data_IF_783582139219
#
_entry.id   IF_783582139219
#
_cell.length_a   1.000
_cell.length_b   1.000
_cell.length_c   1.000
_cell.angle_alpha   90.00
_cell.angle_beta   90.00
_cell.angle_gamma   90.00
#
_symmetry.space_group_name_H-M   'P 1'
#
loop_
_entity.id
_entity.type
_entity.pdbx_description
1 polymer ?
#
# COMPACT_ATOMS: atom_id res chain seq x y z
N UNK A 1 -24.13 -14.74 -75.11
CA UNK A 1 -25.32 -14.44 -74.32
C UNK A 1 -25.94 -15.10 -72.72
N UNK A 2 -24.91 -14.99 -72.06
CA UNK A 2 -25.40 -15.16 -70.84
C UNK A 2 -25.14 -14.24 -69.90
N UNK A 3 -26.14 -14.27 -68.88
CA UNK A 3 -26.10 -13.06 -68.06
C UNK A 3 -24.94 -12.60 -66.76
N UNK A 4 -25.15 -10.98 -66.68
CA UNK A 4 -24.82 -10.72 -65.33
C UNK A 4 -25.93 -10.41 -64.19
N UNK A 5 -25.24 -10.83 -63.18
CA UNK A 5 -26.08 -11.16 -61.73
C UNK A 5 -24.77 -10.44 -60.37
N UNK A 6 -25.14 -9.04 -60.94
CA UNK A 6 -24.34 -8.09 -59.86
C UNK A 6 -25.42 -7.64 -58.63
N UNK A 7 -25.38 -8.45 -57.63
CA UNK A 7 -26.61 -8.23 -57.00
C UNK A 7 -26.18 -7.20 -56.24
N UNK A 8 -26.44 -5.59 -56.02
CA UNK A 8 -26.35 -4.67 -55.35
C UNK A 8 -26.75 -4.82 -53.70
N UNK A 9 -25.81 -4.63 -52.94
CA UNK A 9 -25.73 -4.52 -51.09
C UNK A 9 -26.23 -3.14 -50.92
N UNK A 10 -27.62 -2.72 -50.86
CA UNK A 10 -27.67 -1.76 -50.16
C UNK A 10 -27.01 -1.58 -49.12
N UNK A 11 -26.00 -0.61 -48.26
CA UNK A 11 -25.43 -0.41 -47.37
C UNK A 11 -26.23 0.22 -46.76
N UNK A 12 -27.19 0.24 -45.62
CA UNK A 12 -27.80 0.71 -44.50
C UNK A 12 -26.98 1.46 -43.62
N UNK A 13 -26.81 2.36 -43.63
CA UNK A 13 -26.17 3.08 -43.12
C UNK A 13 -26.89 3.21 -41.27
N UNK A 14 -27.11 2.58 -40.83
CA UNK A 14 -27.23 2.45 -39.01
C UNK A 14 -26.47 3.48 -38.58
N UNK A 15 -27.02 4.59 -37.81
CA UNK A 15 -26.73 5.94 -37.48
C UNK A 15 -26.40 4.92 -35.50
N UNK A 16 -25.09 4.07 -35.41
CA UNK A 16 -25.37 3.60 -33.83
C UNK A 16 -24.64 4.81 -33.24
N UNK A 17 -25.35 5.18 -32.52
CA UNK A 17 -25.03 6.43 -31.16
C UNK A 17 -24.30 5.83 -30.57
N UNK A 18 -23.44 6.30 -30.32
CA UNK A 18 -22.32 6.31 -29.39
C UNK A 18 -22.66 6.62 -28.02
N UNK A 19 -23.51 5.37 -27.45
CA UNK A 19 -23.16 5.86 -26.13
C UNK A 19 -22.12 4.62 -25.63
N UNK A 20 -20.79 5.15 -25.68
CA UNK A 20 -19.51 5.27 -25.05
C UNK A 20 -19.80 4.58 -23.40
N UNK A 21 -19.87 3.26 -23.38
CA UNK A 21 -20.40 2.73 -21.76
C UNK A 21 -19.56 2.98 -21.08
N UNK A 22 -19.25 4.20 -20.48
CA UNK A 22 -17.81 4.51 -19.21
C UNK A 22 -17.97 2.90 -18.67
N UNK A 23 -16.70 2.52 -18.31
CA UNK A 23 -16.40 1.35 -17.46
C UNK A 23 -17.28 1.35 -16.32
N UNK A 24 -18.12 0.37 -15.96
CA UNK A 24 -18.71 0.40 -14.33
C UNK A 24 -17.37 0.20 -13.26
N UNK A 25 -17.18 1.03 -12.67
CA UNK A 25 -16.24 1.04 -11.86
C UNK A 25 -16.97 0.31 -10.25
N UNK A 26 -15.98 -0.40 -9.61
CA UNK A 26 -16.50 -1.21 -8.82
C UNK A 26 -17.36 -0.29 -7.29
N UNK A 27 -18.10 -0.51 -6.27
CA UNK A 27 -17.97 0.23 -5.34
C UNK A 27 -16.93 0.39 -4.41
N UNK A 28 -16.45 1.50 -4.06
CA UNK A 28 -15.37 1.85 -3.69
C UNK A 28 -15.44 1.87 -2.20
N UNK A 29 -16.20 1.38 -1.60
CA UNK A 29 -16.31 0.59 -0.07
C UNK A 29 -14.83 1.60 0.48
N UNK A 30 -15.08 0.58 1.95
CA UNK A 30 -13.64 1.43 2.79
C UNK A 30 -14.24 2.63 3.52
N UNK A 31 -15.63 3.17 3.45
CA UNK A 31 -15.82 4.05 4.43
C UNK A 31 -15.58 3.48 6.30
N UNK A 32 -15.39 4.80 6.76
CA UNK A 32 -15.81 4.37 7.86
C UNK A 32 -16.57 5.13 8.51
N UNK A 33 -17.06 4.82 9.58
CA UNK A 33 -18.56 5.62 10.60
C UNK A 33 -18.21 6.46 11.26
N UNK A 34 -17.00 6.55 12.01
CA UNK A 34 -16.35 7.79 12.09
C UNK A 34 -15.53 8.58 11.84
N UNK A 35 -14.74 9.69 11.46
CA UNK A 35 -13.96 10.42 11.17
C UNK A 35 -13.12 10.42 12.29
N UNK A 36 -12.29 9.63 12.24
CA UNK A 36 -11.21 9.85 13.16
C UNK A 36 -9.81 10.34 12.25
N UNK A 37 -9.14 10.97 13.25
CA UNK A 37 -8.02 11.46 13.03
C UNK A 37 -7.08 10.65 12.31
N UNK A 38 -5.94 10.84 11.40
CA UNK A 38 -5.70 9.92 10.79
C UNK A 38 -3.71 9.88 11.89
N UNK A 39 -3.94 9.04 12.32
CA UNK A 39 -2.54 8.48 13.49
C UNK A 39 -1.34 7.88 12.98
N UNK A 40 0.00 8.60 12.80
CA UNK A 40 1.21 7.91 12.32
C UNK A 40 1.54 6.98 14.02
N UNK A 41 1.95 5.93 13.57
CA UNK A 41 2.54 4.91 14.68
C UNK A 41 3.20 5.40 15.63
N UNK A 42 4.34 5.60 15.20
CA UNK A 42 5.22 6.36 15.95
C UNK A 42 5.98 7.07 15.26
N UNK A 43 7.08 7.64 15.87
CA UNK A 43 8.41 8.63 15.05
C UNK A 43 8.67 8.64 13.38
N UNK A 44 8.13 9.59 13.08
CA UNK A 44 8.15 9.69 11.27
C UNK A 44 9.73 9.87 11.24
N UNK A 45 9.99 9.07 9.98
CA UNK A 45 11.17 9.47 9.23
C UNK A 45 10.60 9.79 7.64
N UNK A 46 11.31 10.32 6.79
CA UNK A 46 11.27 10.42 5.27
C UNK A 46 12.34 10.18 4.66
N UNK A 47 11.94 9.57 3.89
CA UNK A 47 13.34 9.55 3.28
C UNK A 47 13.42 10.74 2.15
N UNK A 48 14.64 10.86 2.03
CA UNK A 48 15.85 11.74 1.70
C UNK A 48 16.54 11.30 0.71
N UNK A 49 16.86 12.20 -0.36
CA UNK A 49 18.11 11.86 -1.44
C UNK A 49 19.67 12.88 -0.80
N UNK A 50 20.78 12.43 -1.20
CA UNK A 50 22.04 13.28 -1.05
C UNK A 50 22.85 13.05 -2.30
N UNK A 51 23.35 13.58 -2.75
CA UNK A 51 24.63 13.68 -3.54
C UNK A 51 25.86 13.17 -3.16
N UNK A 52 26.23 11.99 -3.49
CA UNK A 52 27.57 11.20 -2.97
C UNK A 52 28.63 11.64 -4.33
N UNK A 53 29.70 12.81 -4.05
CA UNK A 53 30.40 13.45 -4.41
C UNK A 53 31.75 12.36 -4.65
N UNK A 54 32.16 11.22 -3.40
CA UNK A 54 32.50 10.40 -3.57
C UNK A 54 32.63 9.28 -3.98
N UNK A 55 31.64 8.47 -4.47
CA UNK A 55 30.56 7.62 -5.31
C UNK A 55 30.44 8.19 -7.10
N UNK A 56 30.79 9.63 -7.56
CA UNK A 56 31.00 9.57 -9.22
C UNK A 56 29.27 9.70 -9.41
N UNK A 57 28.99 10.31 -8.29
CA UNK A 57 27.57 11.76 -8.67
C UNK A 57 26.26 10.87 -8.36
N UNK A 58 26.59 9.01 -7.47
CA UNK A 58 25.46 8.65 -7.22
C UNK A 58 24.90 9.40 -6.29
N UNK A 59 23.11 9.00 -6.47
CA UNK A 59 22.51 9.15 -5.26
C UNK A 59 22.10 8.53 -3.97
N UNK A 60 22.73 8.94 -2.76
CA UNK A 60 22.60 8.01 -1.59
C UNK A 60 21.04 8.30 -1.12
N UNK A 61 20.25 7.38 -0.24
CA UNK A 61 19.10 7.73 0.33
C UNK A 61 19.34 7.20 1.46
N UNK A 62 18.68 7.89 2.22
CA UNK A 62 18.51 8.07 3.70
C UNK A 62 16.95 8.05 4.71
N UNK A 63 16.80 7.89 5.57
CA UNK A 63 15.75 8.77 6.25
C UNK A 63 16.06 9.48 7.34
N UNK A 64 15.60 10.27 7.38
CA UNK A 64 15.98 11.76 8.21
C UNK A 64 14.36 11.77 8.85
N UNK A 65 15.10 12.66 10.70
CA UNK A 65 13.52 12.39 11.06
C UNK A 65 12.54 13.91 10.46
N UNK A 66 11.46 13.77 10.57
CA UNK A 66 10.27 14.84 9.89
C UNK A 66 9.04 14.78 10.49
N UNK A 67 8.35 15.55 10.59
CA UNK A 67 6.77 15.84 10.77
C UNK A 67 5.78 15.56 9.42
N UNK A 68 4.71 15.45 9.44
CA UNK A 68 3.56 15.44 8.27
C UNK A 68 2.36 16.35 9.34
N UNK A 69 1.63 16.71 8.15
CA UNK A 69 0.59 17.52 8.98
C UNK A 69 -0.57 17.50 7.29
N UNK A 70 -1.64 17.06 7.60
CA UNK A 70 -2.01 17.47 6.21
C UNK A 70 -2.51 18.49 5.83
N UNK A 71 -1.91 19.24 4.30
CA UNK A 71 -2.01 20.19 3.62
C UNK A 71 -3.26 20.31 2.72
N UNK A 72 -3.88 19.09 2.29
CA UNK A 72 -4.92 18.79 1.48
C UNK A 72 -5.64 17.28 1.16
N UNK A 73 -5.84 16.68 0.74
CA UNK A 73 -6.37 15.26 0.35
C UNK A 73 -5.03 14.43 0.49
N UNK A 74 -4.88 13.31 1.05
CA UNK A 74 -4.03 12.44 0.64
C UNK A 74 -3.93 10.98 0.88
N UNK A 75 -3.24 10.36 0.14
CA UNK A 75 -3.45 8.78 0.13
C UNK A 75 -2.56 8.02 0.59
N UNK A 76 -2.50 7.58 1.98
CA UNK A 76 -1.86 6.65 2.29
C UNK A 76 -1.81 4.96 1.83
N UNK A 77 -0.59 4.48 1.71
CA UNK A 77 -0.33 2.65 1.50
C UNK A 77 0.32 2.37 2.08
N UNK A 78 0.29 1.69 2.88
CA UNK A 78 0.93 1.84 4.48
C UNK A 78 1.34 0.10 3.87
N UNK A 79 2.29 -0.30 4.09
CA UNK A 79 2.69 -1.45 3.82
C UNK A 79 4.45 -2.22 4.64
N UNK A 80 4.22 -3.45 4.81
CA UNK A 80 4.90 -4.27 5.70
C UNK A 80 6.08 -4.64 4.15
N UNK A 81 7.64 -3.48 4.01
CA UNK A 81 8.22 -4.11 3.04
C UNK A 81 9.41 -4.77 3.38
N UNK A 82 9.80 -5.35 4.64
CA UNK A 82 10.91 -5.94 5.59
C UNK A 82 10.47 -6.91 6.15
N UNK A 83 11.33 -8.11 5.17
CA UNK A 83 11.23 -9.08 6.14
C UNK A 83 12.82 -10.16 5.96
N UNK A 84 13.09 -10.89 6.83
CA UNK A 84 14.37 -11.25 7.35
C UNK A 84 14.02 -13.21 7.42
N UNK A 85 12.73 -13.40 6.78
CA UNK A 85 12.50 -14.97 7.12
C UNK A 85 13.72 -15.93 6.68
N UNK A 86 13.44 -16.65 7.87
CA UNK A 86 14.91 -17.93 7.72
C UNK A 86 13.85 -19.24 6.93
N UNK A 87 14.74 -20.11 6.32
CA UNK A 87 14.46 -21.49 5.92
C UNK A 87 13.29 -22.68 7.06
N UNK A 88 12.40 -22.75 6.95
CA UNK A 88 11.88 -23.78 7.83
C UNK A 88 12.28 -25.47 7.94
N UNK A 89 13.58 -25.18 6.96
CA UNK A 89 13.78 -26.23 6.84
C UNK A 89 13.31 -27.80 5.47
N UNK A 90 13.77 -28.83 6.21
CA UNK A 90 13.08 -29.89 5.57
C UNK A 90 11.48 -29.87 5.29
N UNK A 91 10.75 -29.34 5.71
CA UNK A 91 8.82 -29.89 6.01
C UNK A 91 8.70 -29.28 4.46
N UNK A 92 8.23 -30.48 3.59
CA UNK A 92 7.37 -30.15 2.18
C UNK A 92 6.15 -28.96 2.68
N UNK A 93 5.31 -28.96 3.52
CA UNK A 93 4.31 -28.44 4.01
C UNK A 93 4.05 -26.93 3.98
N UNK A 94 5.36 -26.60 4.96
CA UNK A 94 5.85 -25.07 5.07
C UNK A 94 6.62 -24.49 3.59
N UNK A 95 7.57 -25.62 3.16
CA UNK A 95 8.34 -25.42 2.65
C UNK A 95 7.88 -24.38 0.95
N UNK A 96 6.54 -24.98 0.96
CA UNK A 96 5.90 -24.09 -0.23
C UNK A 96 4.88 -22.73 0.18
N UNK A 97 5.14 -22.36 1.36
CA UNK A 97 4.87 -21.00 1.89
C UNK A 97 6.29 -20.09 2.64
N UNK A 98 7.59 -21.10 1.98
CA UNK A 98 8.60 -20.63 2.04
C UNK A 98 9.73 -19.78 1.22
N UNK A 99 8.93 -20.01 -0.35
CA UNK A 99 9.68 -19.52 -1.27
C UNK A 99 9.13 -18.12 -1.33
N UNK A 100 8.90 -17.35 -0.33
CA UNK A 100 8.38 -16.36 0.47
C UNK A 100 9.94 -14.97 0.78
N UNK A 101 11.09 -15.46 0.47
CA UNK A 101 11.69 -14.01 -0.17
C UNK A 101 11.98 -13.80 -1.44
N UNK A 102 10.97 -14.16 -1.62
CA UNK A 102 10.30 -13.53 -3.07
C UNK A 102 9.01 -12.65 -2.37
N UNK A 103 8.53 -12.45 -1.58
CA UNK A 103 7.47 -11.91 -0.53
C UNK A 103 7.58 -10.26 -0.64
N UNK A 104 8.96 -9.90 -0.16
CA UNK A 104 9.01 -8.72 -0.39
C UNK A 104 9.43 -7.90 -1.58
N UNK A 105 9.73 -8.62 -2.41
CA UNK A 105 9.82 -8.44 -3.95
C UNK A 105 8.78 -8.29 -4.71
N UNK A 106 7.23 -9.58 -4.47
CA UNK A 106 6.33 -9.34 -5.33
C UNK A 106 5.40 -8.60 -4.46
N UNK A 107 5.35 -8.06 -3.03
CA UNK A 107 4.80 -7.26 -2.42
C UNK A 107 5.17 -5.74 -2.74
N UNK A 108 6.44 -5.93 -3.24
CA UNK A 108 6.98 -4.35 -3.98
C UNK A 108 6.42 -4.19 -5.31
N UNK A 109 6.28 -5.17 -5.93
CA UNK A 109 5.60 -5.20 -7.06
C UNK A 109 4.12 -4.85 -7.31
N UNK A 110 3.32 -5.80 -6.46
CA UNK A 110 2.16 -5.21 -6.27
C UNK A 110 1.50 -3.89 -5.81
N UNK A 111 2.55 -3.65 -5.12
CA UNK A 111 2.25 -2.18 -4.38
C UNK A 111 2.90 -1.07 -5.59
N UNK A 112 3.98 -1.61 -6.31
CA UNK A 112 4.09 -0.56 -7.54
C UNK A 112 3.13 -0.76 -8.26
N UNK A 113 2.70 -1.76 -9.30
CA UNK A 113 1.70 -1.88 -9.87
C UNK A 113 0.29 -0.69 -9.74
N UNK A 114 0.07 -0.98 -7.99
CA UNK A 114 -1.23 -0.48 -7.35
C UNK A 114 -1.01 1.37 -7.68
N UNK A 115 0.50 2.05 -7.39
CA UNK A 115 0.79 3.09 -6.86
C UNK A 115 0.40 3.71 -8.56
N UNK A 116 1.09 3.17 -9.27
CA UNK A 116 1.31 3.29 -10.71
C UNK A 116 0.02 3.75 -11.75
N UNK A 117 -1.08 2.62 -11.25
CA UNK A 117 -2.27 3.17 -11.95
C UNK A 117 -3.25 4.23 -11.41
N UNK A 118 -3.46 4.12 -9.48
CA UNK A 118 -3.62 5.31 -8.77
C UNK A 118 -3.10 6.65 -9.69
N UNK A 119 -1.45 7.12 -9.62
CA UNK A 119 -0.87 8.02 -10.14
C UNK A 119 -1.66 8.39 -11.69
N UNK A 120 -1.30 7.39 -12.70
CA UNK A 120 -2.32 7.51 -13.74
C UNK A 120 -3.67 8.07 -13.64
N UNK A 121 -4.51 7.90 -13.03
CA UNK A 121 -4.95 8.43 -12.71
C UNK A 121 -5.54 9.90 -12.34
N UNK A 122 -4.85 10.15 -11.07
CA UNK A 122 -4.88 11.47 -10.52
C UNK A 122 -4.33 12.04 -11.95
N UNK A 123 -2.83 11.66 -12.60
CA UNK A 123 -2.68 12.79 -13.41
C UNK A 123 -3.58 13.06 -14.59
N UNK A 124 -4.35 12.38 -14.88
CA UNK A 124 -5.22 11.84 -16.32
C UNK A 124 -6.27 13.04 -15.86
N UNK A 125 -6.88 13.50 -14.86
CA UNK A 125 -7.75 14.08 -13.87
C UNK A 125 -7.51 15.45 -13.31
N UNK A 126 -5.85 15.47 -13.09
CA UNK A 126 -5.99 16.78 -12.18
C UNK A 126 -6.02 16.66 -11.04
N UNK A 127 -5.99 15.55 -10.52
CA UNK A 127 -6.19 15.52 -9.37
C UNK A 127 -5.39 16.26 -8.01
N UNK A 128 -6.00 16.78 -7.44
CA UNK A 128 -4.62 17.33 -6.48
C UNK A 128 -5.02 16.77 -5.23
N UNK A 129 -3.93 15.53 -5.25
CA UNK A 129 -3.75 14.39 -4.06
C UNK A 129 -1.91 14.05 -3.79
N UNK A 130 -1.78 14.06 -2.77
CA UNK A 130 -0.64 13.89 -1.79
C UNK A 130 -1.00 12.09 -1.91
N UNK A 131 0.02 11.37 -2.53
CA UNK A 131 0.41 10.30 -2.34
C UNK A 131 1.04 9.68 -1.15
N UNK A 132 1.18 8.88 -0.26
CA UNK A 132 2.05 8.93 0.56
C UNK A 132 2.63 7.02 0.82
N UNK A 133 3.89 7.01 0.74
CA UNK A 133 3.64 5.55 1.07
C UNK A 133 4.21 4.96 2.58
N UNK A 134 4.04 4.48 3.06
CA UNK A 134 4.31 4.41 4.72
C UNK A 134 4.57 2.64 4.80
N UNK A 135 6.06 2.82 5.01
CA UNK A 135 6.87 1.51 6.00
C UNK A 135 6.13 1.54 7.06
N UNK A 136 5.76 0.89 7.61
CA UNK A 136 5.05 0.70 9.16
C UNK A 136 5.36 -0.53 10.00
N UNK A 137 6.49 -1.43 9.39
CA UNK A 137 7.37 -3.03 10.01
C UNK A 137 8.38 -2.02 10.15
N UNK A 138 9.38 -3.00 11.47
CA UNK A 138 10.89 -3.08 11.50
C UNK A 138 11.55 -3.00 10.88
N UNK A 139 12.51 -2.39 10.76
CA UNK A 139 14.15 -2.76 9.39
C UNK A 139 14.66 -4.04 9.92
N UNK A 140 14.70 -5.05 9.17
CA UNK A 140 15.42 -6.23 9.51
C UNK A 140 16.82 -6.06 9.43
N UNK A 141 17.27 -6.94 10.48
CA UNK A 141 18.95 -6.56 10.89
C UNK A 141 19.74 -7.45 10.19
N UNK A 142 19.01 -8.23 9.54
CA UNK A 142 19.97 -8.39 7.97
C UNK A 142 19.96 -7.67 7.19
N UNK A 143 19.07 -6.84 6.96
CA UNK A 143 19.32 -5.28 5.96
C UNK A 143 20.26 -4.08 6.74
N UNK A 144 20.14 -4.30 7.80
CA UNK A 144 20.79 -3.22 8.72
C UNK A 144 22.37 -3.57 8.91
N UNK A 145 22.36 -5.28 8.37
CA UNK A 145 24.14 -5.25 9.38
C UNK A 145 24.49 -5.27 7.59
N UNK A 146 23.89 -5.64 6.80
CA UNK A 146 24.67 -5.63 5.60
C UNK A 146 23.70 -4.80 3.81
N UNK A 147 23.97 -3.14 4.53
CA UNK A 147 23.27 -2.34 3.45
C UNK A 147 24.11 -2.28 1.83
N UNK A 148 25.18 -3.30 1.92
CA UNK A 148 25.82 -2.83 0.24
C UNK A 148 25.42 -4.27 -0.15
N UNK A 149 24.84 -5.54 0.35
CA UNK A 149 24.19 -6.66 -0.56
C UNK A 149 22.66 -6.50 -0.58
N UNK A 150 22.25 -5.61 -0.32
CA UNK A 150 20.72 -4.76 -0.19
C UNK A 150 20.63 -3.58 -1.29
N UNK A 151 21.81 -3.00 -1.77
CA UNK A 151 21.56 -2.12 -3.02
C UNK A 151 20.70 -1.26 -3.04
N UNK A 152 19.46 -0.78 -2.05
CA UNK A 152 18.38 -0.22 -2.42
C UNK A 152 17.39 -1.00 -3.07
N UNK A 153 17.52 -2.15 -3.04
CA UNK A 153 16.25 -3.03 -3.51
C UNK A 153 15.10 -2.95 -3.23
N UNK A 154 14.69 -2.36 -1.35
CA UNK A 154 13.61 -2.26 -0.70
C UNK A 154 13.26 -1.07 -0.84
N UNK A 155 13.95 -0.15 -1.67
CA UNK A 155 13.09 1.14 -2.09
C UNK A 155 11.71 0.47 -3.25
N UNK A 156 12.18 -0.51 -3.69
CA UNK A 156 11.42 -1.17 -5.02
C UNK A 156 12.31 -1.37 -5.85
N UNK A 157 12.40 -2.43 -6.91
CA UNK A 157 13.62 -2.43 -8.04
C UNK A 157 13.70 -1.98 -9.23
N UNK A 158 15.09 -1.56 -9.37
CA UNK A 158 14.96 -0.38 -10.45
C UNK A 158 14.38 -1.11 -12.09
N UNK A 159 13.28 -0.26 -12.76
CA UNK A 159 13.35 -0.43 -13.92
C UNK A 159 11.71 -1.46 -13.56
N UNK A 160 11.12 -0.86 -12.59
CA UNK A 160 9.48 -0.81 -12.61
C UNK A 160 8.91 0.75 -12.66
N UNK A 161 7.63 0.70 -12.76
CA UNK A 161 6.92 1.92 -12.92
C UNK A 161 7.06 2.82 -12.51
N UNK A 162 7.11 3.23 -10.92
CA UNK A 162 7.34 3.79 -9.97
C UNK A 162 8.59 4.31 -9.57
N UNK A 163 9.80 3.63 -10.31
CA UNK A 163 11.23 3.74 -10.11
C UNK A 163 11.64 3.50 -8.79
N UNK A 164 12.84 3.57 -8.50
CA UNK A 164 13.15 2.90 -6.91
C UNK A 164 12.98 4.29 -5.87
N UNK A 165 12.44 3.64 -4.59
CA UNK A 165 11.42 4.23 -3.81
C UNK A 165 10.07 4.83 -4.06
N UNK A 166 8.88 4.35 -5.54
CA UNK A 166 7.82 4.43 -5.60
C UNK A 166 8.14 6.41 -5.90
N UNK A 167 8.63 6.50 -6.08
CA UNK A 167 9.58 8.19 -6.35
C UNK A 167 8.91 8.83 -7.79
N UNK A 168 8.55 8.16 -8.51
CA UNK A 168 7.44 8.65 -9.60
C UNK A 168 6.12 8.43 -9.24
N UNK A 169 5.77 7.93 -8.59
CA UNK A 169 4.20 7.58 -7.88
C UNK A 169 3.87 7.97 -6.55
N UNK A 170 5.03 7.94 -6.03
CA UNK A 170 4.84 8.22 -4.75
C UNK A 170 5.41 9.88 -3.96
N UNK A 171 4.65 11.04 -3.71
CA UNK A 171 5.32 12.32 -3.12
C UNK A 171 6.65 12.19 -1.99
N UNK A 172 5.32 11.19 -1.11
CA UNK A 172 6.61 10.97 0.36
C UNK A 172 6.96 9.85 0.43
N UNK A 173 8.01 9.13 1.12
CA UNK A 173 8.38 7.66 1.26
C UNK A 173 8.58 7.94 2.61
N UNK A 174 8.12 7.68 3.91
CA UNK A 174 7.98 7.93 5.28
C UNK A 174 7.97 6.38 5.90
N UNK A 175 8.59 6.09 7.13
CA UNK A 175 8.76 4.80 7.74
C UNK A 175 8.33 5.90 9.26
N UNK A 176 7.23 5.14 9.85
CA UNK A 176 6.97 4.87 11.49
C UNK A 176 6.56 3.84 11.58
N UNK A 177 7.69 2.88 12.32
CA UNK A 177 7.29 2.04 13.08
C UNK A 177 6.64 1.45 14.49
N UNK A 178 5.39 0.16 14.08
CA UNK A 178 4.74 -0.22 15.22
C UNK A 178 5.52 -1.44 16.07
N UNK A 179 4.81 -1.02 17.29
CA UNK A 179 5.46 -2.23 17.86
C UNK A 179 4.71 -3.20 18.38
N UNK A 180 4.61 -4.61 18.33
CA UNK A 180 3.59 -5.72 17.99
C UNK A 180 2.84 -5.83 19.00
N UNK A 181 3.49 -5.47 20.51
CA UNK A 181 2.45 -5.54 21.48
C UNK A 181 1.95 -4.43 22.60
N UNK A 182 1.54 -3.83 23.33
CA UNK A 182 1.37 -2.75 23.78
C UNK A 182 2.88 -2.85 25.07
N UNK A 183 3.26 -2.24 25.81
CA UNK A 183 4.20 -1.68 26.83
C UNK A 183 5.54 -1.36 26.07
N UNK A 184 5.26 -1.44 24.55
CA UNK A 184 6.66 -1.40 23.98
C UNK A 184 6.30 0.48 24.03
N UNK A 185 7.85 1.25 23.18
CA UNK A 185 7.87 2.47 23.24
C UNK A 185 7.22 2.85 22.20
N UNK A 186 6.32 2.35 21.40
CA UNK A 186 5.28 2.84 20.02
C UNK A 186 4.11 2.32 20.12
N UNK A 187 3.02 3.09 19.51
CA UNK A 187 1.87 2.86 18.78
C UNK A 187 1.91 1.06 18.89
N UNK A 188 1.05 -0.10 19.67
CA UNK A 188 0.95 -1.66 19.50
C UNK A 188 -0.09 -1.51 17.85
N UNK A 189 0.44 -2.38 16.58
CA UNK A 189 -0.07 -2.31 16.05
C UNK A 189 -1.49 -2.88 15.75
N UNK A 190 -2.33 -3.59 16.95
CA UNK A 190 -3.26 -3.81 17.45
C UNK A 190 -4.07 -2.03 17.36
N UNK A 191 -3.79 -1.38 18.50
CA UNK A 191 -4.05 -0.27 18.95
C UNK A 191 -4.29 1.40 17.95
N UNK A 192 -3.34 0.29 17.07
CA UNK A 192 -3.59 1.73 15.30
C UNK A 192 -4.41 1.25 14.66
N UNK A 193 -4.36 0.02 14.11
CA UNK A 193 -5.40 -0.41 13.41
C UNK A 193 -6.68 -0.64 13.50
N UNK A 194 -7.11 -1.60 14.79
CA UNK A 194 -8.47 -1.60 15.46
C UNK A 194 -9.36 -0.61 15.49
N UNK A 195 -8.96 0.90 15.21
CA UNK A 195 -10.02 1.97 15.50
C UNK A 195 -10.48 1.89 14.01
N UNK A 196 -10.40 1.44 12.64
CA UNK A 196 -9.84 1.60 10.90
C UNK A 196 -10.74 0.18 10.77
N UNK A 197 -11.59 -0.42 11.67
CA UNK A 197 -12.12 -1.95 11.58
C UNK A 197 -13.40 -1.57 11.32
N UNK A 198 -14.05 -1.19 10.11
CA UNK A 198 -15.38 -1.16 9.91
C UNK A 198 -15.95 -2.62 8.98
N UNK A 199 -17.39 -2.71 9.73
CA UNK A 199 -18.00 -4.19 8.85
C UNK A 199 -19.16 -3.19 9.10
N UNK A 200 -19.61 -3.09 7.61
CA UNK A 200 -21.22 -2.64 7.45
C UNK A 200 -22.55 -3.86 7.93
N UNK A 201 -23.63 -3.50 7.33
CA UNK A 201 -24.73 -4.23 7.65
C UNK A 201 -25.45 -5.38 7.17
N UNK A 202 -24.93 -5.73 6.00
CA UNK A 202 -25.22 -6.51 4.89
C UNK A 202 -24.85 -7.94 5.41
N UNK A 203 -25.88 -8.88 5.01
CA UNK A 203 -25.92 -10.30 5.12
C UNK A 203 -23.85 -10.47 4.86
N UNK A 204 -23.30 -9.95 3.75
CA UNK A 204 -22.09 -10.39 3.52
C UNK A 204 -20.62 -10.04 4.97
N UNK A 205 -21.18 -8.87 4.77
CA UNK A 205 -20.46 -7.79 6.27
C UNK A 205 -20.47 -8.92 7.40
N UNK A 206 -22.09 -9.30 8.14
CA UNK A 206 -21.96 -10.08 9.10
C UNK A 206 -21.05 -11.21 8.91
N UNK A 207 -21.00 -11.91 7.70
CA UNK A 207 -20.30 -12.70 7.50
C UNK A 207 -18.41 -12.44 7.07
N UNK A 208 -18.55 -11.59 7.23
CA UNK A 208 -16.95 -10.98 7.17
C UNK A 208 -16.49 -10.45 8.96
N UNK A 209 -17.26 -10.31 9.45
CA UNK A 209 -17.30 -9.82 10.69
C UNK A 209 -16.86 -11.10 11.68
N UNK A 210 -18.24 -12.69 11.57
CA UNK A 210 -17.76 -13.67 12.04
C UNK A 210 -16.34 -14.79 11.80
N UNK A 211 -16.13 -13.98 10.21
CA UNK A 211 -14.60 -14.50 9.99
C UNK A 211 -13.30 -13.79 10.87
N UNK A 212 -13.63 -12.71 10.95
CA UNK A 212 -13.09 -11.97 11.49
C UNK A 212 -12.42 -12.00 13.28
N UNK A 213 -14.05 -12.23 13.84
CA UNK A 213 -14.37 -12.83 14.92
C UNK A 213 -13.55 -14.35 15.29
N UNK A 214 -13.49 -15.00 14.53
CA UNK A 214 -12.69 -16.43 14.18
C UNK A 214 -11.23 -16.87 14.52
N UNK A 215 -11.13 -15.97 13.27
CA UNK A 215 -9.41 -15.68 13.49
C UNK A 215 -8.99 -14.91 14.69
N UNK A 216 -9.79 -14.63 15.63
CA UNK A 216 -9.29 -13.61 16.88
C UNK A 216 -9.09 -11.98 16.64
N UNK A 217 -9.32 -11.30 15.77
CA UNK A 217 -9.45 -10.51 15.62
C UNK A 217 -10.12 -9.36 16.87
N UNK A 218 -11.18 -10.42 17.43
CA UNK A 218 -11.84 -9.66 18.22
C UNK A 218 -11.44 -9.72 19.82
N UNK A 219 -10.18 -10.55 19.70
CA UNK A 219 -9.18 -11.49 20.89
C UNK A 219 -8.15 -10.20 20.84
N UNK A 220 -7.47 -10.68 22.08
CA UNK A 220 -6.15 -9.66 22.74
C UNK A 220 -5.08 -9.72 21.44
N UNK A 221 -4.06 -8.56 21.56
CA UNK A 221 -2.98 -8.32 20.52
C UNK A 221 -2.35 -9.54 20.15
N UNK A 222 -1.88 -11.07 21.19
CA UNK A 222 -1.64 -11.85 21.28
C UNK A 222 -2.19 -13.27 19.43
N UNK A 223 -3.68 -12.60 19.53
CA UNK A 223 -3.99 -13.57 18.33
C UNK A 223 -3.23 -13.30 17.13
N UNK A 224 -3.07 -14.90 16.50
CA UNK A 224 -2.59 -14.93 15.20
C UNK A 224 -2.99 -13.94 14.45
N UNK A 225 -4.21 -13.34 14.48
CA UNK A 225 -5.06 -12.35 13.35
C UNK A 225 -3.77 -11.19 13.69
N UNK A 226 -3.26 -10.84 14.23
CA UNK A 226 -2.62 -9.59 14.48
C UNK A 226 -1.06 -9.54 14.26
N UNK A 227 -0.58 -10.93 14.08
CA UNK A 227 0.14 -11.32 13.33
C UNK A 227 0.46 -10.81 11.90
N UNK A 228 -0.76 -11.44 11.20
CA UNK A 228 -1.02 -10.84 9.76
C UNK A 228 -0.83 -9.35 9.46
N UNK A 229 0.17 -8.78 8.96
CA UNK A 229 0.08 -6.75 8.88
C UNK A 229 0.50 -7.15 7.15
N UNK A 230 -0.72 -6.84 6.53
CA UNK A 230 -1.13 -6.63 5.12
C UNK A 230 -0.77 -5.12 4.65
N UNK A 231 -0.58 -4.58 3.00
CA UNK A 231 -0.58 -3.51 2.89
C UNK A 231 -2.37 -2.96 2.77
N UNK A 232 -2.13 -1.62 3.35
CA UNK A 232 -3.65 -0.79 3.90
C UNK A 232 -3.26 0.13 3.10
N UNK A 233 -4.74 0.69 2.78
CA UNK A 233 -4.80 1.89 2.16
C UNK A 233 -5.60 3.03 2.82
N UNK A 234 -5.41 4.10 2.77
CA UNK A 234 -6.19 5.47 3.71
C UNK A 234 -6.11 6.72 2.92
N UNK A 235 -7.60 7.02 2.38
CA UNK A 235 -7.50 8.06 2.16
C UNK A 235 -8.44 9.00 3.01
N UNK A 236 -7.23 10.17 3.14
CA UNK A 236 -7.76 11.39 4.66
C UNK A 236 -7.98 12.50 4.12
N UNK A 237 -8.67 13.20 5.03
CA UNK A 237 -9.30 14.40 4.33
C UNK A 237 -8.26 15.66 4.68
N UNK A 238 -8.48 16.86 4.12
CA UNK A 238 -7.51 18.03 3.86
C UNK A 238 -7.88 18.62 5.90
N UNK A 239 -8.91 18.08 6.59
CA UNK A 239 -8.83 18.01 8.20
C UNK A 239 -8.28 17.08 8.79
N UNK A 240 -7.33 16.12 8.00
CA UNK A 240 -6.59 14.94 8.49
C UNK A 240 -7.26 13.44 8.75
N UNK A 241 -8.44 13.74 8.67
CA UNK A 241 -9.69 12.41 9.10
C UNK A 241 -9.53 10.99 8.09
N UNK A 242 -9.60 10.44 8.36
CA UNK A 242 -9.38 8.87 7.68
C UNK A 242 -11.46 8.99 7.28
N UNK A 243 -11.14 8.90 5.94
CA UNK A 243 -12.47 8.85 5.24
C UNK A 243 -12.66 7.36 5.02
N UNK A 244 -11.84 7.04 4.05
CA UNK A 244 -11.89 5.74 3.78
C UNK A 244 -10.73 4.95 4.85
N UNK A 245 -10.69 3.49 4.77
CA UNK A 245 -9.72 2.24 5.04
C UNK A 245 -9.86 1.21 4.40
N UNK A 246 -8.45 0.84 3.40
CA UNK A 246 -8.89 -0.84 3.11
C UNK A 246 -8.44 -1.54 3.62
N UNK A 247 -8.86 -1.88 4.31
CA UNK A 247 -8.35 -3.26 5.21
C UNK A 247 -8.66 -4.52 5.14
N UNK A 248 -7.78 -5.20 4.25
CA UNK A 248 -7.79 -6.44 3.90
C UNK A 248 -7.88 -7.51 4.87
N UNK A 249 -7.82 -7.33 6.34
CA UNK A 249 -7.86 -8.19 7.44
C UNK A 249 -9.75 -8.11 7.44
N UNK A 250 -10.29 -7.16 7.11
CA UNK A 250 -11.70 -6.58 7.40
C UNK A 250 -12.40 -7.19 6.07
N UNK A 251 -12.08 -8.53 5.02
CA UNK A 251 -12.33 -8.50 3.48
C UNK A 251 -12.38 -7.20 2.69
N UNK A 252 -11.95 -6.11 3.05
CA UNK A 252 -12.02 -4.55 2.72
C UNK A 252 -10.60 -4.25 1.57
N UNK A 253 -10.22 -5.05 0.74
CA UNK A 253 -8.45 -5.07 0.04
C UNK A 253 -8.77 -3.91 -0.68
N UNK A 254 -8.23 -3.06 -1.02
CA UNK A 254 -8.29 -1.94 -2.08
C UNK A 254 -8.18 -2.70 -3.62
N UNK A 255 -8.35 -1.75 -4.43
CA UNK A 255 -8.13 -2.05 -6.09
C UNK A 255 -7.77 -0.37 -6.48
N UNK A 256 -6.89 -0.59 -7.63
CA UNK A 256 -7.10 0.64 -8.54
C UNK A 256 -8.59 1.40 -8.92
N UNK A 257 -9.17 0.29 -9.12
CA UNK A 257 -10.34 0.52 -9.83
C UNK A 257 -11.11 1.36 -8.55
N UNK A 258 -11.57 0.71 -6.83
CA UNK A 258 -12.35 1.06 -5.76
C UNK A 258 -11.53 2.59 -5.60
N UNK A 259 -10.56 2.74 -5.52
CA UNK A 259 -9.89 3.83 -4.85
C UNK A 259 -10.22 4.80 -6.51
N UNK A 260 -9.97 4.78 -7.29
CA UNK A 260 -10.33 5.43 -8.39
C UNK A 260 -11.99 6.01 -8.05
N UNK A 261 -12.80 5.38 -8.03
CA UNK A 261 -14.15 5.14 -7.59
C UNK A 261 -14.32 5.88 -6.21
N UNK A 262 -13.55 5.98 -5.50
CA UNK A 262 -13.80 6.50 -4.26
C UNK A 262 -13.71 7.82 -4.36
N UNK A 263 -12.03 8.37 -4.94
CA UNK A 263 -11.97 9.36 -5.68
C UNK A 263 -12.78 10.16 -6.33
N UNK A 264 -13.50 9.84 -7.54
CA UNK A 264 -14.65 10.12 -8.33
C UNK A 264 -15.78 10.72 -7.12
N UNK A 265 -15.99 9.95 -6.27
CA UNK A 265 -17.06 10.25 -5.26
C UNK A 265 -17.00 11.42 -4.37
N UNK A 266 -15.54 11.06 -3.60
CA UNK A 266 -15.27 12.21 -2.11
C UNK A 266 -14.72 13.52 -2.85
N UNK A 267 -14.22 13.48 -3.94
CA UNK A 267 -13.59 14.91 -4.66
C UNK A 267 -14.50 15.58 -5.70
N UNK A 268 -15.85 14.81 -5.77
CA UNK A 268 -17.24 15.04 -6.40
C UNK A 268 -16.38 15.46 -7.90
N UNK A 269 -15.79 14.78 -8.28
CA UNK A 269 -14.90 14.88 -9.95
C UNK A 269 -15.85 14.63 -10.89
N UNK A 270 -15.91 15.51 -12.02
CA UNK A 270 -16.95 15.30 -12.93
C UNK A 270 -16.17 14.95 -14.08
N UNK A 271 -16.93 14.35 -14.92
CA UNK A 271 -16.28 13.27 -16.19
C UNK A 271 -15.13 12.36 -16.11
N UNK A 272 -14.67 11.57 -15.01
CA UNK A 272 -13.68 11.26 -14.81
C UNK A 272 -13.34 10.23 -16.07
N UNK A 273 -11.79 10.29 -16.58
CA UNK A 273 -10.90 9.82 -17.32
C UNK A 273 -10.42 8.22 -16.75
N UNK A 274 -11.09 7.45 -16.65
CA UNK A 274 -10.48 5.91 -16.33
C UNK A 274 -9.88 4.84 -17.74
N UNK A 275 -9.06 4.26 -17.03
CA UNK A 275 -7.88 3.16 -17.22
C UNK A 275 -8.66 1.74 -17.04
N UNK A 276 -9.67 1.31 -18.08
CA UNK A 276 -10.05 -0.43 -17.30
C UNK A 276 -8.78 -1.17 -17.75
N UNK A 277 -7.77 -1.09 -17.93
CA UNK A 277 -6.46 -1.93 -17.89
C UNK A 277 -6.06 -2.27 -16.26
N UNK A 278 -5.93 -0.96 -15.69
CA UNK A 278 -5.71 -1.07 -14.74
C UNK A 278 -6.59 -1.06 -12.89
N UNK A 279 -7.92 -1.11 -13.39
CA UNK A 279 -9.17 -1.03 -11.94
C UNK A 279 -8.58 -2.44 -11.63
N UNK A 280 -7.91 -3.17 -11.73
CA UNK A 280 -8.43 -5.22 -10.93
C UNK A 280 -7.00 -4.61 -10.21
N UNK A 281 -5.97 -3.58 -10.53
CA UNK A 281 -4.81 -4.09 -9.53
C UNK A 281 -4.80 -4.02 -8.38
N UNK A 282 -4.30 -4.69 -7.46
CA UNK A 282 -4.33 -4.48 -5.75
C UNK A 282 -3.15 -4.69 -5.18
N UNK A 283 -2.72 -3.59 -4.38
CA UNK A 283 -1.60 -3.96 -3.11
C UNK A 283 -1.33 -5.23 -2.77
N UNK A 284 -0.50 -5.73 -1.67
CA UNK A 284 -0.25 -7.06 -1.60
C UNK A 284 -1.37 -7.26 -0.19
N UNK A 285 -2.26 -7.87 -0.76
CA UNK A 285 -3.21 -8.64 0.28
C UNK A 285 -2.60 -9.63 1.32
N UNK A 286 -2.33 -10.47 0.90
CA UNK A 286 -1.82 -11.31 1.69
C UNK A 286 -0.14 -11.14 2.34
N UNK A 287 0.47 -11.13 3.63
CA UNK A 287 1.28 -10.84 4.19
C UNK A 287 2.04 -11.49 5.47
N UNK A 288 3.27 -11.22 5.34
CA UNK A 288 3.91 -11.73 6.75
C UNK A 288 3.00 -11.89 8.15
N UNK A 289 3.78 -13.04 8.64
CA UNK A 289 3.52 -13.41 10.50
C UNK A 289 4.61 -12.51 11.20
N UNK A 290 3.89 -11.69 12.12
CA UNK A 290 4.57 -10.55 13.37
C UNK A 290 5.50 -11.08 13.96
N UNK A 291 5.43 -12.23 14.55
CA UNK A 291 5.18 -12.96 15.74
C UNK A 291 7.28 -13.44 16.09
N UNK A 292 7.50 -13.32 14.50
CA UNK A 292 8.99 -13.48 15.26
C UNK A 292 10.27 -12.39 15.29
N UNK A 293 9.52 -11.53 14.82
CA UNK A 293 10.96 -10.32 14.27
C UNK A 293 11.05 -9.31 14.77
N UNK A 294 9.85 -8.71 15.61
CA UNK A 294 10.01 -7.33 16.28
C UNK A 294 10.25 -7.78 18.39
N UNK A 295 10.90 -9.08 18.27
CA UNK A 295 11.31 -9.08 19.43
C UNK A 295 13.12 -9.25 19.20
N UNK A 296 13.51 -9.09 18.17
CA UNK A 296 15.11 -9.12 17.59
C UNK A 296 15.30 -7.68 16.86
N UNK A 297 14.23 -6.86 16.50
CA UNK A 297 14.94 -5.43 16.01
C UNK A 297 15.00 -4.44 16.19
N UNK A 298 14.19 -4.30 17.56
CA UNK A 298 14.06 -2.84 18.57
C UNK A 298 15.57 -2.25 19.37
N UNK A 299 16.31 -3.16 19.67
CA UNK A 299 17.92 -2.89 20.26
C UNK A 299 18.77 -1.98 19.18
N UNK A 300 18.17 -1.82 17.95
CA UNK A 300 19.77 -1.71 16.83
C UNK A 300 19.54 -0.77 16.05
N UNK A 301 17.73 -0.40 15.77
CA UNK A 301 17.36 0.62 14.95
C UNK A 301 17.52 2.13 15.25
N UNK A 302 17.59 1.78 16.66
CA UNK A 302 17.82 3.22 17.50
C UNK A 302 19.55 3.77 17.17
N UNK A 303 19.85 2.56 17.64
CA UNK A 303 21.21 2.87 17.96
C UNK A 303 22.11 3.06 16.52
N UNK A 304 21.29 2.17 15.23
CA UNK A 304 21.61 2.71 13.45
C UNK A 304 21.36 4.11 13.20
N UNK A 305 20.33 4.56 13.84
CA UNK A 305 19.78 5.74 13.63
C UNK A 305 20.32 6.50 14.19
N UNK A 306 20.95 6.25 15.00
CA UNK A 306 22.04 7.36 16.32
C UNK A 306 22.97 7.28 15.68
N UNK A 307 23.38 6.74 15.57
CA UNK A 307 25.40 6.25 14.33
C UNK A 307 24.80 7.29 13.06
N UNK A 308 24.20 7.23 12.67
CA UNK A 308 23.73 7.85 11.36
C UNK A 308 23.91 9.38 11.70
N UNK A 309 22.97 9.86 12.11
CA UNK A 309 22.88 11.18 13.07
C UNK A 309 24.22 11.78 13.79
N UNK A 310 24.75 10.88 14.53
CA UNK A 310 26.33 11.22 15.26
C UNK A 310 27.23 11.51 14.09
N UNK A 311 27.13 10.32 12.45
CA UNK A 311 28.41 10.90 11.86
C UNK A 311 28.09 11.85 10.91
N UNK A 312 27.13 12.89 10.96
CA UNK A 312 26.66 14.16 10.15
C UNK A 312 26.81 15.52 10.70
N UNK A 313 27.30 15.38 12.49
CA UNK A 313 27.44 16.43 13.07
C UNK A 313 28.74 16.67 13.06
#
# INVERSE_FOLDING_TARGET
>A
MHKPSFMAFCLAMALVGCDEKHPELPDPGGRVSTQMSFSLPGSLFRLETKHNESTNGKLDYYFAPTTWRPTGWSLWVASNVYSDAKNPGSDPGRKMKWREGRTAVVRSTHDDSFLSGVKAFIKANKIDLEINYLGYDYLPRSLVDDYSRSRGQYFSQYGENCEKAYKRCADNYFLSPLDRYRGGSRTAYKDWVEPYFHFGTSQMDKSYKEMFVSKGGAGDEKSEFYDWWPTMVFLVNPDGQVVRAWMPQTYSAASVGRVEAALIEDLNISNPKVDPSTVMSQPAIDSYYGKYFIESGIENLLDTLGKILRRNG
#
